data_IF_044068518911
#
_entry.id   IF_044068518911
#
_cell.length_a   1.000
_cell.length_b   1.000
_cell.length_c   1.000
_cell.angle_alpha   90.00
_cell.angle_beta   90.00
_cell.angle_gamma   90.00
#
_symmetry.space_group_name_H-M   'P 1'
#
loop_
_entity.id
_entity.type
_entity.pdbx_description
1 polymer ?
#
# COMPACT_ATOMS: atom_id res chain seq x y z
N UNK A 1 -8.96 -15.89 9.38
CA UNK A 1 -8.08 -15.04 9.28
C UNK A 1 -8.51 -14.04 8.49
N UNK A 2 -8.49 -12.42 8.86
CA UNK A 2 -8.74 -11.34 8.31
C UNK A 2 -8.18 -11.17 7.09
N UNK A 3 -9.30 -10.88 6.01
CA UNK A 3 -8.42 -10.23 4.99
C UNK A 3 -7.58 -9.32 4.88
N UNK A 4 -6.37 -9.33 4.73
CA UNK A 4 -5.41 -8.46 4.17
C UNK A 4 -5.43 -7.83 3.28
N UNK A 5 -5.51 -6.25 3.07
CA UNK A 5 -5.97 -5.50 2.08
C UNK A 5 -4.59 -5.02 1.34
N UNK A 6 -4.23 -5.71 0.41
CA UNK A 6 -3.05 -5.36 -0.35
C UNK A 6 -2.83 -3.99 -0.85
N UNK A 7 -1.51 -3.18 -1.06
CA UNK A 7 -1.79 -2.05 -2.00
C UNK A 7 -0.09 -2.13 -2.32
N UNK A 8 -0.30 -2.18 -3.87
CA UNK A 8 0.75 -2.36 -4.54
C UNK A 8 1.43 -0.60 -5.08
N UNK A 9 2.53 -0.65 -4.75
CA UNK A 9 3.05 1.37 -4.59
C UNK A 9 4.33 1.03 -5.48
N UNK A 10 4.43 1.73 -6.92
CA UNK A 10 5.50 2.32 -7.26
C UNK A 10 6.14 0.81 -8.77
N UNK A 11 5.37 -0.27 -8.64
CA UNK A 11 5.20 -1.41 -9.69
C UNK A 11 5.39 -0.82 -10.81
N UNK A 12 6.15 -0.83 -11.56
CA UNK A 12 5.74 -0.45 -13.07
C UNK A 12 4.95 -1.60 -13.98
N UNK A 13 4.45 -0.93 -15.29
CA UNK A 13 3.89 -1.57 -16.22
C UNK A 13 4.44 -2.92 -16.38
N UNK A 14 5.66 -3.15 -16.48
CA UNK A 14 5.96 -4.33 -16.83
C UNK A 14 6.10 -5.72 -15.42
N UNK A 15 6.55 -5.29 -14.44
CA UNK A 15 6.49 -5.76 -13.12
C UNK A 15 5.04 -6.39 -12.76
N UNK A 16 3.92 -5.28 -12.77
CA UNK A 16 2.72 -5.36 -12.34
C UNK A 16 1.73 -7.09 -12.70
N UNK A 17 1.66 -7.09 -13.53
CA UNK A 17 1.49 -8.54 -14.39
C UNK A 17 1.79 -9.73 -13.41
N UNK A 18 3.51 -9.93 -13.24
CA UNK A 18 3.90 -10.87 -12.44
C UNK A 18 3.53 -10.57 -11.24
N UNK A 19 3.07 -9.72 -10.21
CA UNK A 19 3.06 -9.45 -8.89
C UNK A 19 1.82 -9.60 -9.10
N UNK A 20 1.00 -9.19 -9.79
CA UNK A 20 -0.62 -9.58 -9.36
C UNK A 20 -0.83 -11.14 -9.33
N UNK A 21 -0.31 -11.74 -10.73
CA UNK A 21 -0.01 -13.23 -10.70
C UNK A 21 0.27 -14.19 -9.22
N UNK A 22 1.67 -13.62 -8.99
CA UNK A 22 1.78 -14.54 -7.32
C UNK A 22 1.03 -14.22 -6.47
N UNK A 23 -0.06 -12.77 -6.11
CA UNK A 23 -0.90 -12.50 -5.35
C UNK A 23 -2.16 -13.08 -5.82
N UNK A 24 -2.51 -13.28 -6.97
CA UNK A 24 -3.94 -13.94 -6.92
C UNK A 24 -3.98 -15.14 -6.47
N UNK A 25 -2.84 -16.15 -6.40
CA UNK A 25 -2.99 -16.99 -5.23
C UNK A 25 -2.74 -17.31 -4.18
N UNK A 26 -2.79 -16.19 -3.37
CA UNK A 26 -2.90 -15.50 -2.28
C UNK A 26 -4.58 -15.60 -1.91
N UNK A 27 -4.87 -15.65 -0.52
CA UNK A 27 -5.99 -15.34 0.01
C UNK A 27 -6.58 -13.37 0.23
N UNK A 28 -5.33 -12.61 -0.60
CA UNK A 28 -5.57 -11.50 -0.52
C UNK A 28 -5.27 -10.59 -1.40
N UNK A 29 -6.70 -10.00 -1.29
CA UNK A 29 -7.09 -9.31 -2.60
C UNK A 29 -6.13 -7.90 -2.64
N UNK A 30 -5.93 -7.17 -3.99
CA UNK A 30 -5.32 -6.23 -4.28
C UNK A 30 -6.34 -4.99 -4.32
N UNK A 31 -6.38 -4.36 -3.19
CA UNK A 31 -6.75 -3.18 -2.85
C UNK A 31 -7.46 -2.11 -3.63
N UNK A 32 -5.89 -1.51 -4.27
CA UNK A 32 -5.41 -0.22 -5.02
C UNK A 32 -3.65 -0.73 -5.51
N UNK A 33 -3.89 0.21 -6.41
CA UNK A 33 -2.60 0.16 -7.07
C UNK A 33 -1.75 1.93 -7.34
N UNK A 34 -0.80 2.13 -7.19
CA UNK A 34 -0.64 3.42 -7.13
C UNK A 34 1.22 3.02 -7.97
N UNK A 35 0.59 4.70 -8.25
CA UNK A 35 2.47 5.00 -9.18
C UNK A 35 3.39 5.31 -7.72
N UNK A 36 3.12 5.74 -6.76
CA UNK A 36 4.11 6.77 -5.82
C UNK A 36 3.41 6.25 -4.82
N UNK A 37 3.84 6.73 -3.82
CA UNK A 37 3.60 6.74 -1.90
C UNK A 37 2.31 7.91 -2.28
N UNK A 38 2.67 9.06 -2.33
CA UNK A 38 1.97 10.53 -2.34
C UNK A 38 0.60 9.91 -2.60
N UNK A 39 0.17 9.16 -3.51
CA UNK A 39 -1.01 8.80 -3.99
C UNK A 39 -1.67 7.39 -2.63
N UNK A 40 -1.01 7.08 -2.74
CA UNK A 40 -1.59 6.08 -1.34
C UNK A 40 -1.77 6.95 -0.01
N UNK A 41 -1.05 7.76 0.40
CA UNK A 41 -1.00 8.52 1.55
C UNK A 41 -2.41 9.67 1.26
N UNK A 42 -2.59 10.08 -0.21
CA UNK A 42 -4.07 10.79 -0.13
C UNK A 42 -5.31 10.35 -0.13
N UNK A 43 -5.20 8.70 -0.96
CA UNK A 43 -6.15 7.83 -0.89
C UNK A 43 -6.92 7.57 0.26
N UNK A 44 -5.58 7.33 1.18
CA UNK A 44 -6.19 6.29 2.35
C UNK A 44 -6.81 8.16 3.21
N UNK A 45 -5.96 8.78 3.29
CA UNK A 45 -6.54 10.52 4.31
C UNK A 45 -8.44 9.96 3.65
N UNK A 46 -8.53 10.31 2.23
CA UNK A 46 -9.87 10.84 1.92
C UNK A 46 -10.59 9.39 2.36
N UNK A 47 -10.29 8.55 2.75
CA UNK A 47 -10.94 7.44 3.23
C UNK A 47 -11.26 7.18 4.89
N UNK A 48 -10.34 7.85 5.48
CA UNK A 48 -10.44 8.19 6.84
C UNK A 48 -11.24 9.23 7.25
N UNK A 49 -11.38 10.05 6.60
CA UNK A 49 -12.12 11.83 6.45
C UNK A 49 -13.39 11.49 6.06
N UNK A 50 -13.52 10.50 5.25
CA UNK A 50 -14.79 9.81 4.97
C UNK A 50 -15.81 9.04 5.80
N UNK A 51 -15.10 8.28 6.29
CA UNK A 51 -15.71 6.94 7.25
C UNK A 51 -15.72 7.76 8.46
N UNK A 52 -14.96 8.94 9.15
CA UNK A 52 -15.20 9.63 10.39
C UNK A 52 -13.93 9.25 11.16
N UNK A 53 -13.46 8.00 10.84
CA UNK A 53 -12.64 7.29 11.36
C UNK A 53 -11.22 7.35 11.57
N UNK A 54 -10.67 7.58 12.74
CA UNK A 54 -9.27 8.31 12.72
C UNK A 54 -8.52 6.94 12.02
N UNK A 55 -7.66 7.43 11.90
CA UNK A 55 -6.19 6.43 10.99
C UNK A 55 -6.41 5.11 11.87
N UNK A 56 -6.53 5.03 13.45
CA UNK A 56 -6.61 3.51 14.09
C UNK A 56 -7.82 2.82 13.82
N UNK A 57 -8.89 3.04 12.57
CA UNK A 57 -9.48 1.72 12.11
C UNK A 57 -9.39 1.45 10.81
N UNK A 58 -8.04 2.51 10.11
CA UNK A 58 -7.75 2.20 8.95
C UNK A 58 -7.57 0.26 8.72
N UNK A 59 -8.17 -0.07 7.88
CA UNK A 59 -8.42 -1.80 7.64
C UNK A 59 -6.89 -1.86 7.25
N UNK A 60 -6.64 -3.02 8.08
CA UNK A 60 -5.58 -3.33 8.53
C UNK A 60 -4.99 -3.48 6.75
N UNK A 61 -3.69 -2.76 6.41
CA UNK A 61 -3.82 -3.54 5.15
C UNK A 61 -1.84 -3.40 5.08
N UNK A 62 -1.68 -4.21 3.49
CA UNK A 62 -0.49 -4.76 3.42
C UNK A 62 0.34 -3.78 2.56
N UNK A 63 1.40 -2.87 2.44
CA UNK A 63 2.05 -1.98 1.54
C UNK A 63 3.05 -2.97 0.70
N UNK A 64 2.66 -2.96 -0.30
CA UNK A 64 4.31 -3.85 -0.95
C UNK A 64 4.55 -2.49 -2.13
N UNK A 65 6.14 -2.57 -1.89
CA UNK A 65 6.70 -0.98 -2.21
C UNK A 65 7.80 -1.67 -3.20
N UNK A 66 7.85 -1.37 -4.29
CA UNK A 66 9.01 -1.63 -4.81
C UNK A 66 10.06 -0.42 -5.11
N UNK A 67 11.05 -0.79 -4.58
CA UNK A 67 11.97 0.18 -4.31
C UNK A 67 12.93 0.10 -6.03
N UNK A 68 12.76 1.29 -6.75
CA UNK A 68 13.91 1.13 -7.58
C UNK A 68 15.07 1.49 -7.50
N UNK A 69 15.33 2.88 -6.66
CA UNK A 69 16.67 3.52 -6.17
C UNK A 69 16.29 4.09 -4.80
N UNK A 70 17.94 4.63 -4.80
CA UNK A 70 18.02 4.80 -2.98
C UNK A 70 17.00 5.86 -2.87
N UNK A 71 16.56 7.18 -3.98
CA UNK A 71 15.78 8.31 -3.89
C UNK A 71 14.57 7.84 -3.27
N UNK A 72 14.19 6.53 -3.17
CA UNK A 72 12.54 5.97 -2.85
C UNK A 72 12.76 5.49 -1.11
N UNK A 73 14.05 5.86 -0.67
CA UNK A 73 14.21 5.42 0.54
C UNK A 73 13.12 6.53 1.41
N UNK A 74 12.93 7.72 1.33
CA UNK A 74 12.34 8.99 1.99
C UNK A 74 10.95 8.68 1.70
N UNK A 75 10.48 8.39 1.01
CA UNK A 75 8.90 7.66 0.28
C UNK A 75 8.70 6.55 1.19
N UNK A 76 9.91 5.93 1.01
CA UNK A 76 9.14 4.49 2.03
C UNK A 76 9.43 4.75 3.54
N UNK A 77 10.33 6.05 3.85
CA UNK A 77 10.28 6.70 5.41
C UNK A 77 8.94 7.38 5.46
N UNK A 78 8.38 8.25 4.40
CA UNK A 78 7.33 8.72 4.80
C UNK A 78 6.16 7.84 5.13
N UNK A 79 5.76 6.77 3.91
CA UNK A 79 4.99 5.73 4.25
C UNK A 79 5.00 5.42 5.73
N UNK A 80 6.19 4.73 6.18
CA UNK A 80 5.90 4.30 7.29
C UNK A 80 6.01 5.17 8.47
N UNK A 81 6.04 6.63 8.97
CA UNK A 81 5.96 7.19 9.31
C UNK A 81 4.30 8.04 9.38
N UNK A 82 3.60 7.51 8.28
CA UNK A 82 1.85 7.85 8.29
C UNK A 82 1.47 6.68 8.48
N UNK A 83 1.78 5.29 8.28
CA UNK A 83 0.86 3.84 8.69
C UNK A 83 1.78 3.81 9.74
N UNK A 84 2.03 3.73 11.12
CA UNK A 84 2.41 3.45 12.17
C UNK A 84 2.21 2.11 12.52
N UNK A 85 2.77 0.59 12.85
CA UNK A 85 2.23 -0.81 12.99
C UNK A 85 1.64 -1.57 11.25
N UNK A 86 1.75 -1.02 10.21
CA UNK A 86 1.81 -1.37 9.54
C UNK A 86 2.83 -2.19 8.77
N UNK A 87 2.78 -3.67 8.06
CA UNK A 87 3.23 -4.14 7.65
C UNK A 87 3.45 -3.36 6.15
N UNK A 88 4.68 -3.39 5.95
CA UNK A 88 5.37 -2.30 4.54
C UNK A 88 6.91 -3.62 4.12
N UNK A 89 6.39 -4.37 2.60
CA UNK A 89 7.74 -5.58 2.55
C UNK A 89 8.06 -4.60 0.90
#
# INVERSE_FOLDING_TARGET
>A
MYPLNIYLIGCGADLLPQVRGQLAEQPAPITAEFANVNGVIEHLRQESEWTGSGFKNSRKGLFLFHLKSGRDLWDLKSLSGTFVGQPIL
#
